data_IF_270572066014
#
_entry.id   IF_270572066014
#
_cell.length_a   1.000
_cell.length_b   1.000
_cell.length_c   1.000
_cell.angle_alpha   90.00
_cell.angle_beta   90.00
_cell.angle_gamma   90.00
#
_symmetry.space_group_name_H-M   'P 1'
#
loop_
_entity.id
_entity.type
_entity.pdbx_description
1 polymer ?
#
# COMPACT_ATOMS: atom_id res chain seq x y z
N UNK A 1 -40.03 17.95 -37.02
CA UNK A 1 -39.02 17.76 -38.57
C UNK A 1 -38.50 16.02 -38.22
N UNK A 2 -39.38 15.01 -38.34
CA UNK A 2 -38.90 13.89 -38.22
C UNK A 2 -38.27 13.64 -39.20
N UNK A 3 -36.86 13.24 -39.65
CA UNK A 3 -35.67 13.15 -40.25
C UNK A 3 -36.14 11.53 -41.26
N UNK A 4 -36.37 11.67 -42.61
CA UNK A 4 -36.53 9.90 -43.09
C UNK A 4 -35.26 8.63 -42.82
N UNK A 5 -34.23 9.92 -42.33
CA UNK A 5 -33.21 8.88 -41.54
C UNK A 5 -33.41 7.86 -40.46
N UNK A 6 -34.58 9.32 -39.32
CA UNK A 6 -34.57 8.42 -38.44
C UNK A 6 -35.29 7.31 -38.10
N UNK A 7 -36.53 7.57 -38.97
CA UNK A 7 -37.77 6.46 -39.31
C UNK A 7 -37.17 4.95 -40.24
N UNK A 8 -35.77 5.47 -41.15
CA UNK A 8 -35.27 4.04 -41.43
C UNK A 8 -34.34 3.69 -40.33
N UNK A 9 -34.02 4.30 -39.79
CA UNK A 9 -32.53 3.53 -39.02
C UNK A 9 -33.09 3.76 -37.41
N UNK A 10 -33.97 3.68 -36.95
CA UNK A 10 -34.59 3.96 -35.23
C UNK A 10 -34.57 2.50 -34.81
N UNK A 11 -34.73 1.10 -34.81
CA UNK A 11 -34.54 0.09 -34.39
C UNK A 11 -33.10 -0.42 -34.39
N UNK A 12 -32.24 0.04 -35.84
CA UNK A 12 -30.80 -0.33 -36.06
C UNK A 12 -30.04 -0.25 -34.90
N UNK A 13 -30.23 1.52 -34.94
CA UNK A 13 -29.36 2.37 -34.02
C UNK A 13 -29.84 1.94 -32.32
N UNK A 14 -30.79 2.10 -31.95
CA UNK A 14 -31.14 1.19 -30.13
C UNK A 14 -30.69 0.01 -30.26
N UNK A 15 -30.71 -1.10 -31.37
CA UNK A 15 -30.11 -2.40 -31.01
C UNK A 15 -28.24 -2.55 -30.58
N UNK A 16 -28.36 -1.73 -31.89
CA UNK A 16 -26.44 -1.95 -31.30
C UNK A 16 -26.03 -0.81 -30.75
N UNK A 17 -26.68 -0.18 -30.35
CA UNK A 17 -26.32 0.89 -29.14
C UNK A 17 -26.33 -0.03 -27.82
N UNK A 18 -27.52 -0.41 -27.63
CA UNK A 18 -28.08 -0.58 -26.24
C UNK A 18 -28.00 -2.28 -25.92
N UNK A 19 -28.16 -3.04 -26.91
CA UNK A 19 -27.49 -4.69 -26.88
C UNK A 19 -26.47 -5.17 -27.37
N UNK A 20 -25.85 -4.83 -29.13
CA UNK A 20 -24.73 -5.16 -29.41
C UNK A 20 -23.44 -4.28 -28.70
N UNK A 21 -23.64 -3.15 -27.77
CA UNK A 21 -22.80 -2.11 -27.36
C UNK A 21 -21.79 -1.33 -28.07
N UNK A 22 -22.24 -1.21 -29.49
CA UNK A 22 -21.56 -0.53 -30.40
C UNK A 22 -21.15 0.64 -30.13
N UNK A 23 -20.16 1.22 -30.33
CA UNK A 23 -20.18 3.14 -30.03
C UNK A 23 -21.00 3.67 -31.11
N UNK A 24 -21.10 5.16 -31.11
CA UNK A 24 -21.76 6.26 -32.32
C UNK A 24 -20.68 5.61 -33.33
N UNK A 25 -19.16 5.96 -32.82
CA UNK A 25 -18.62 5.76 -34.35
C UNK A 25 -18.66 4.55 -35.21
N UNK A 26 -18.79 3.60 -34.58
CA UNK A 26 -18.96 2.47 -35.16
C UNK A 26 -20.40 2.21 -35.94
N UNK A 27 -21.35 2.65 -35.15
CA UNK A 27 -22.87 2.71 -35.60
C UNK A 27 -22.62 3.21 -37.24
N UNK A 28 -22.13 4.87 -36.81
CA UNK A 28 -21.88 5.93 -37.79
C UNK A 28 -21.20 4.89 -39.29
N UNK A 29 -20.16 4.23 -38.95
CA UNK A 29 -19.19 3.75 -40.32
C UNK A 29 -20.80 2.40 -40.94
N UNK A 30 -21.46 1.49 -40.13
CA UNK A 30 -21.94 1.25 -40.37
C UNK A 30 -23.16 1.26 -41.64
N UNK A 31 -23.83 2.89 -41.24
CA UNK A 31 -25.01 3.11 -42.18
C UNK A 31 -24.51 4.24 -43.27
N UNK A 32 -23.01 4.32 -42.97
CA UNK A 32 -22.46 5.53 -44.10
C UNK A 32 -22.59 6.99 -43.58
N UNK A 33 -22.27 7.76 -42.53
CA UNK A 33 -22.96 8.45 -41.56
C UNK A 33 -21.46 9.13 -40.91
N UNK A 34 -22.06 9.97 -40.10
CA UNK A 34 -21.24 10.59 -38.74
C UNK A 34 -21.41 10.36 -37.75
N UNK A 35 -20.85 10.49 -36.41
CA UNK A 35 -21.33 10.01 -34.97
C UNK A 35 -21.90 10.89 -33.96
N UNK A 36 -21.72 12.11 -34.41
CA UNK A 36 -22.49 13.09 -34.26
C UNK A 36 -24.26 13.03 -34.82
N UNK A 37 -24.32 12.51 -35.58
CA UNK A 37 -25.50 12.25 -36.09
C UNK A 37 -25.88 11.05 -35.39
N UNK A 38 -25.41 9.92 -35.21
CA UNK A 38 -26.24 8.95 -34.09
C UNK A 38 -26.20 9.56 -33.02
N UNK A 39 -25.26 10.17 -32.15
CA UNK A 39 -25.40 10.87 -31.07
C UNK A 39 -26.75 11.84 -30.85
N UNK A 40 -27.33 12.12 -31.80
CA UNK A 40 -28.35 13.00 -32.03
C UNK A 40 -29.76 12.29 -31.57
N UNK A 41 -29.63 11.35 -32.42
CA UNK A 41 -30.29 10.23 -32.93
C UNK A 41 -30.95 9.46 -31.92
N UNK A 42 -29.65 9.17 -30.93
CA UNK A 42 -30.05 8.59 -29.56
C UNK A 42 -30.59 9.27 -28.31
N UNK A 43 -30.40 10.86 -28.77
CA UNK A 43 -30.95 11.44 -27.68
C UNK A 43 -32.30 11.70 -27.96
N UNK A 44 -32.67 11.65 -29.01
CA UNK A 44 -33.83 11.88 -29.57
C UNK A 44 -35.07 10.77 -29.54
N UNK A 45 -33.96 9.93 -29.42
CA UNK A 45 -34.84 8.45 -29.08
C UNK A 45 -34.97 8.36 -27.43
N UNK A 46 -34.83 9.35 -26.72
CA UNK A 46 -34.54 9.36 -25.34
C UNK A 46 -33.45 7.98 -24.83
N UNK A 47 -32.61 7.50 -25.47
CA UNK A 47 -31.35 7.24 -25.09
C UNK A 47 -30.98 7.38 -24.61
N UNK A 48 -29.94 7.37 -22.74
CA UNK A 48 -29.15 7.68 -22.52
C UNK A 48 -27.69 7.52 -23.12
N UNK A 49 -27.02 8.17 -23.12
CA UNK A 49 -25.38 8.13 -23.65
C UNK A 49 -24.58 7.72 -22.94
N UNK A 50 -23.60 6.73 -22.42
CA UNK A 50 -22.93 6.42 -21.44
C UNK A 50 -21.37 7.21 -21.43
N UNK A 51 -21.28 7.49 -20.10
CA UNK A 51 -20.35 8.18 -20.08
C UNK A 51 -19.34 7.84 -20.37
N UNK A 52 -18.10 8.67 -20.25
CA UNK A 52 -16.80 8.38 -19.91
C UNK A 52 -16.35 6.93 -19.70
N UNK A 53 -16.54 7.06 -18.47
CA UNK A 53 -15.97 5.69 -17.67
C UNK A 53 -16.84 4.18 -18.07
N UNK A 54 -17.97 4.16 -18.43
CA UNK A 54 -18.59 3.36 -19.14
C UNK A 54 -18.42 2.73 -20.53
N UNK A 55 -17.80 4.13 -21.40
CA UNK A 55 -18.15 4.15 -22.66
C UNK A 55 -16.31 3.12 -22.94
N UNK A 56 -15.35 3.57 -21.99
CA UNK A 56 -14.13 2.87 -21.88
C UNK A 56 -14.01 1.63 -21.25
N UNK A 57 -15.32 1.25 -20.77
CA UNK A 57 -15.06 -0.29 -20.13
C UNK A 57 -15.30 -1.03 -20.91
N UNK A 58 -16.50 -0.65 -21.90
CA UNK A 58 -17.44 -1.27 -23.14
C UNK A 58 -16.73 -1.94 -24.34
N UNK A 59 -15.37 -0.32 -24.38
CA UNK A 59 -14.16 -0.32 -25.82
C UNK A 59 -13.30 -1.64 -25.03
N UNK A 60 -12.79 -1.54 -23.64
CA UNK A 60 -12.01 -3.01 -22.82
C UNK A 60 -12.65 -3.96 -22.87
N UNK A 61 -13.83 -4.22 -23.31
CA UNK A 61 -13.84 -5.51 -22.86
C UNK A 61 -15.29 -5.97 -24.52
N UNK A 62 -14.59 -5.30 -25.71
CA UNK A 62 -15.13 -5.65 -27.11
C UNK A 62 -13.65 -5.57 -27.72
N UNK A 63 -12.59 -4.81 -26.58
CA UNK A 63 -11.00 -5.35 -27.14
C UNK A 63 -10.84 -4.02 -28.40
N UNK A 64 -11.60 -3.15 -28.21
CA UNK A 64 -11.10 -1.79 -29.22
C UNK A 64 -10.43 -0.97 -28.75
N UNK A 65 -9.98 -1.32 -27.47
CA UNK A 65 -8.74 -1.09 -26.53
C UNK A 65 -8.03 -1.23 -25.54
N UNK A 66 -7.21 -1.70 -25.87
CA UNK A 66 -6.47 -2.01 -24.79
C UNK A 66 -6.38 -1.49 -23.26
N UNK A 67 -6.20 -1.90 -22.22
CA UNK A 67 -6.18 -1.65 -20.85
C UNK A 67 -5.06 -0.81 -20.69
N UNK A 68 -4.81 0.60 -20.82
CA UNK A 68 -3.27 1.03 -20.62
C UNK A 68 -2.65 1.06 -20.28
N UNK A 69 -2.94 0.05 -18.64
CA UNK A 69 -1.78 0.01 -18.02
C UNK A 69 -1.93 -1.87 -17.41
N UNK A 70 -2.57 -2.43 -17.83
CA UNK A 70 -2.67 -4.03 -18.18
C UNK A 70 -1.77 -4.98 -18.55
N UNK A 71 -0.81 -5.27 -17.60
CA UNK A 71 0.39 -6.36 -18.04
C UNK A 71 1.65 -5.26 -17.86
N UNK A 72 1.81 -3.76 -17.94
CA UNK A 72 2.63 -3.36 -18.41
C UNK A 72 3.76 -3.71 -16.92
N UNK A 73 4.69 -3.73 -17.08
CA UNK A 73 5.85 -3.90 -15.64
C UNK A 73 6.54 -2.82 -15.65
N UNK A 74 6.60 -2.05 -14.23
CA UNK A 74 7.11 -0.86 -14.23
C UNK A 74 8.62 -0.91 -13.84
N UNK A 75 9.09 0.01 -14.11
CA UNK A 75 10.67 0.22 -13.49
C UNK A 75 10.31 0.67 -12.16
N UNK A 76 11.63 0.49 -11.31
CA UNK A 76 11.75 0.95 -10.20
C UNK A 76 11.27 2.60 -9.82
N UNK A 77 12.01 3.56 -10.57
CA UNK A 77 11.96 4.82 -10.99
C UNK A 77 10.54 5.06 -11.13
N UNK A 78 9.66 4.63 -11.97
CA UNK A 78 8.17 4.68 -11.59
C UNK A 78 7.70 4.25 -10.92
N UNK A 79 7.89 3.24 -9.77
CA UNK A 79 7.51 3.12 -8.92
C UNK A 79 7.74 3.87 -7.65
N UNK A 80 9.10 4.44 -7.78
CA UNK A 80 9.40 5.27 -7.03
C UNK A 80 8.43 6.80 -6.99
N UNK A 81 8.45 7.24 -7.88
CA UNK A 81 7.71 8.26 -8.75
C UNK A 81 6.03 8.41 -8.15
N UNK A 82 5.85 7.21 -8.34
CA UNK A 82 4.24 6.64 -8.10
C UNK A 82 4.13 6.81 -6.58
N UNK A 83 5.48 6.33 -5.85
CA UNK A 83 4.52 6.20 -4.27
C UNK A 83 5.19 7.56 -3.53
N UNK A 84 6.19 8.48 -4.38
CA UNK A 84 6.38 10.26 -3.71
C UNK A 84 4.84 10.79 -3.81
N UNK A 85 4.76 10.59 -5.26
CA UNK A 85 3.00 11.41 -5.21
C UNK A 85 1.77 10.80 -4.62
N UNK A 86 2.08 9.36 -4.38
CA UNK A 86 1.05 9.60 -3.58
C UNK A 86 0.90 10.12 -2.21
N UNK A 87 2.11 9.32 -1.91
CA UNK A 87 2.66 10.26 -0.08
C UNK A 87 2.47 11.71 0.12
N UNK A 88 2.58 12.65 -0.93
CA UNK A 88 2.64 13.85 -1.39
C UNK A 88 1.05 14.15 -1.43
N UNK A 89 -0.08 13.57 -1.71
CA UNK A 89 -1.24 13.47 -1.98
C UNK A 89 -1.82 13.34 -0.65
N UNK A 90 -1.84 12.19 -0.20
CA UNK A 90 -2.38 11.85 1.49
C UNK A 90 -1.58 13.01 2.47
N UNK A 91 -0.35 13.68 2.11
CA UNK A 91 0.05 15.14 2.80
C UNK A 91 -0.60 16.22 3.12
N UNK A 92 -1.32 16.51 1.60
CA UNK A 92 -1.56 17.70 1.40
C UNK A 92 -2.87 17.58 0.96
N UNK A 93 -3.85 15.70 1.57
CA UNK A 93 -5.21 16.14 1.27
C UNK A 93 -5.71 16.53 2.37
N UNK A 94 -7.24 17.85 1.98
CA UNK A 94 -8.29 18.18 2.92
C UNK A 94 -9.10 17.26 3.78
N UNK A 95 -8.84 17.67 4.84
CA UNK A 95 -10.03 16.75 5.66
C UNK A 95 -11.16 16.09 5.41
N UNK A 96 -11.77 17.06 4.30
CA UNK A 96 -12.88 16.66 4.15
C UNK A 96 -12.78 15.61 3.15
N UNK A 97 -12.00 15.66 1.87
CA UNK A 97 -11.82 14.66 0.91
C UNK A 97 -10.57 13.28 1.57
N UNK A 98 -10.37 13.72 2.86
CA UNK A 98 -9.66 12.30 3.25
C UNK A 98 -11.13 11.85 4.46
N UNK A 99 -12.35 12.21 4.81
CA UNK A 99 -13.25 11.57 5.71
C UNK A 99 -14.23 11.09 4.75
N UNK A 100 -14.21 12.09 3.27
CA UNK A 100 -15.09 11.25 2.34
C UNK A 100 -15.17 9.76 1.97
N UNK A 101 -13.64 9.81 1.73
CA UNK A 101 -12.86 8.51 1.61
C UNK A 101 -13.07 7.52 2.34
N UNK A 102 -12.58 7.74 3.55
CA UNK A 102 -12.91 6.59 4.83
C UNK A 102 -14.59 6.65 5.05
N UNK A 103 -15.33 7.33 4.99
CA UNK A 103 -16.78 7.01 4.67
C UNK A 103 -17.29 5.83 3.91
N UNK A 104 -16.71 6.55 2.55
CA UNK A 104 -16.80 5.42 1.27
C UNK A 104 -16.40 3.81 1.52
N UNK A 105 -15.32 3.72 2.36
CA UNK A 105 -14.45 2.71 2.76
C UNK A 105 -15.28 1.94 3.69
N UNK A 106 -15.80 2.69 4.67
CA UNK A 106 -16.54 2.14 5.93
C UNK A 106 -18.26 1.71 5.78
N UNK A 107 -18.64 2.40 4.29
CA UNK A 107 -20.09 2.17 3.52
C UNK A 107 -19.64 0.33 2.49
N UNK A 108 -18.49 0.31 2.05
CA UNK A 108 -17.92 -0.89 1.44
C UNK A 108 -18.10 -2.06 2.27
N UNK A 109 -17.55 -1.52 3.29
CA UNK A 109 -17.46 -2.86 4.28
C UNK A 109 -19.00 -2.88 5.03
N UNK A 110 -20.03 -2.05 5.56
CA UNK A 110 -21.11 -2.27 5.73
C UNK A 110 -22.14 -2.87 4.34
N UNK A 111 -22.03 -3.01 3.49
CA UNK A 111 -22.75 -3.42 2.83
C UNK A 111 -21.97 -4.79 2.32
N UNK A 112 -20.63 -5.51 2.80
CA UNK A 112 -20.47 -6.58 2.66
C UNK A 112 -21.10 -7.78 3.21
N UNK A 113 -20.93 -8.84 2.48
CA UNK A 113 -21.89 -9.99 2.99
C UNK A 113 -20.61 -10.59 4.23
N UNK A 114 -21.56 -11.52 5.08
CA UNK A 114 -20.75 -11.64 6.40
C UNK A 114 -19.67 -12.93 6.29
N UNK A 115 -20.34 -13.43 5.49
CA UNK A 115 -19.15 -14.22 5.02
C UNK A 115 -17.63 -13.50 4.09
N UNK A 116 -17.60 -12.48 3.57
CA UNK A 116 -16.93 -12.09 2.93
C UNK A 116 -15.93 -11.18 3.65
N UNK A 117 -16.69 -10.30 5.02
CA UNK A 117 -16.00 -9.75 6.03
C UNK A 117 -15.04 -11.08 7.27
N UNK A 118 -15.81 -12.22 6.98
CA UNK A 118 -15.10 -13.28 7.76
C UNK A 118 -14.04 -13.77 7.15
N UNK A 119 -14.28 -14.06 5.81
CA UNK A 119 -12.83 -14.17 5.00
C UNK A 119 -11.78 -13.32 4.92
N UNK A 120 -12.17 -11.83 5.07
CA UNK A 120 -10.74 -10.83 5.50
C UNK A 120 -10.32 -10.79 6.48
N UNK A 121 -11.36 -11.04 7.23
CA UNK A 121 -10.76 -10.85 9.20
C UNK A 121 -9.87 -12.48 9.70
N UNK A 122 -10.26 -13.47 8.69
CA UNK A 122 -9.56 -14.57 8.29
C UNK A 122 -8.13 -14.31 7.70
N UNK A 123 -8.15 -13.52 6.67
CA UNK A 123 -6.73 -13.28 5.88
C UNK A 123 -6.23 -12.67 6.20
N UNK A 124 -6.38 -11.22 7.19
CA UNK A 124 -5.92 -10.17 7.77
C UNK A 124 -4.72 -11.18 9.04
N UNK A 125 -5.72 -11.64 10.24
CA UNK A 125 -5.03 -12.56 10.77
C UNK A 125 -4.38 -13.82 10.27
N UNK A 126 -4.28 -14.29 9.54
CA UNK A 126 -3.32 -15.12 8.96
C UNK A 126 -2.26 -14.15 8.21
N UNK A 127 -2.14 -13.16 8.26
CA UNK A 127 -1.19 -12.36 7.30
C UNK A 127 -0.43 -11.68 8.84
N UNK A 128 -0.92 -11.51 9.79
CA UNK A 128 -0.26 -11.17 10.73
C UNK A 128 0.55 -12.63 11.54
N UNK A 129 0.12 -13.59 11.71
CA UNK A 129 0.36 -14.36 11.99
C UNK A 129 1.82 -14.78 11.35
N UNK A 130 1.56 -14.66 10.10
CA UNK A 130 3.08 -15.15 9.06
C UNK A 130 4.11 -14.06 8.58
N UNK A 131 3.77 -13.19 9.11
CA UNK A 131 4.44 -11.49 9.81
C UNK A 131 5.22 -11.66 10.88
N UNK A 132 4.59 -12.08 11.97
CA UNK A 132 5.11 -12.32 13.67
C UNK A 132 6.09 -13.66 13.42
N UNK A 133 6.26 -14.32 11.97
CA UNK A 133 7.38 -15.98 12.06
C UNK A 133 8.30 -15.16 10.43
N UNK A 134 7.95 -15.15 10.09
CA UNK A 134 8.62 -14.68 8.88
C UNK A 134 9.09 -13.13 8.48
N UNK A 135 8.83 -12.37 9.65
CA UNK A 135 9.32 -10.76 9.67
C UNK A 135 8.55 -9.96 9.21
N UNK A 136 8.19 -8.58 9.69
CA UNK A 136 7.17 -7.76 8.72
C UNK A 136 7.78 -7.36 7.18
N UNK A 137 6.90 -6.58 6.61
CA UNK A 137 6.92 -6.19 5.36
C UNK A 137 8.42 -5.22 5.53
N UNK A 138 8.66 -3.96 6.64
CA UNK A 138 9.48 -3.25 6.83
C UNK A 138 10.71 -4.04 6.65
N UNK A 139 10.75 -4.72 7.84
CA UNK A 139 11.85 -5.99 8.51
C UNK A 139 12.47 -6.61 7.37
N UNK A 140 11.85 -6.87 6.22
CA UNK A 140 12.57 -7.41 4.99
C UNK A 140 12.90 -6.75 4.01
N UNK A 141 12.53 -5.18 4.04
CA UNK A 141 12.58 -4.43 3.04
C UNK A 141 14.25 -3.42 3.41
N UNK A 142 14.12 -3.76 4.69
CA UNK A 142 15.48 -2.85 5.70
C UNK A 142 16.27 -4.08 5.22
N UNK A 143 16.38 -5.00 5.95
CA UNK A 143 16.90 -6.46 5.74
C UNK A 143 17.89 -6.47 4.22
N UNK A 144 16.55 -6.14 3.01
CA UNK A 144 17.17 -6.37 1.93
C UNK A 144 17.77 -5.27 1.37
N UNK A 145 17.75 -3.98 1.77
CA UNK A 145 18.41 -2.36 1.44
C UNK A 145 19.78 -2.63 2.07
N UNK A 146 20.02 -2.83 3.20
CA UNK A 146 20.87 -2.92 3.86
C UNK A 146 22.10 -4.18 3.40
N UNK A 147 21.81 -5.06 3.33
CA UNK A 147 22.16 -6.33 2.79
C UNK A 147 22.64 -6.13 1.13
N UNK A 148 22.25 -5.31 0.80
CA UNK A 148 22.52 -4.59 -0.78
C UNK A 148 23.20 -3.40 -0.49
N UNK A 149 23.46 -2.73 0.30
CA UNK A 149 24.59 -1.74 0.68
C UNK A 149 25.95 -1.94 1.27
N UNK A 150 26.21 -3.47 1.11
CA UNK A 150 27.13 -4.40 1.27
C UNK A 150 27.30 -4.51 3.25
N UNK A 151 26.53 -4.78 3.43
CA UNK A 151 26.77 -5.00 5.25
C UNK A 151 26.43 -6.56 5.43
N UNK A 152 26.77 -6.70 5.92
CA UNK A 152 26.53 -8.49 6.69
C UNK A 152 25.15 -8.15 7.83
N UNK A 153 24.11 -8.52 7.68
CA UNK A 153 23.13 -8.42 8.43
C UNK A 153 22.11 -9.49 8.66
N UNK A 154 22.10 -10.26 10.29
CA UNK A 154 21.67 -11.16 10.03
C UNK A 154 20.24 -10.99 10.50
N UNK A 155 18.78 -11.80 10.08
CA UNK A 155 17.53 -11.57 10.51
C UNK A 155 17.27 -12.46 11.31
N UNK A 156 16.56 -11.97 12.28
CA UNK A 156 15.82 -12.85 13.34
C UNK A 156 16.27 -13.03 14.15
N UNK A 157 17.77 -12.76 14.85
CA UNK A 157 18.97 -12.93 15.33
C UNK A 157 18.43 -13.45 16.92
N UNK A 158 18.88 -14.87 16.81
CA UNK A 158 18.70 -15.49 18.58
C UNK A 158 20.00 -15.69 19.28
N UNK A 159 20.03 -15.85 20.85
CA UNK A 159 21.38 -15.98 21.14
C UNK A 159 22.55 -15.41 21.37
N UNK A 160 21.83 -13.55 21.15
CA UNK A 160 22.74 -12.56 21.88
C UNK A 160 22.88 -12.87 23.07
N UNK A 161 22.09 -12.89 24.19
CA UNK A 161 21.87 -12.95 25.68
C UNK A 161 21.82 -14.75 26.11
N UNK A 162 23.49 -15.09 26.44
CA UNK A 162 23.43 -16.79 26.98
C UNK A 162 22.03 -16.77 27.65
N UNK A 163 21.51 -17.88 27.76
CA UNK A 163 20.39 -18.52 28.71
C UNK A 163 18.92 -17.62 28.36
N UNK A 164 18.74 -16.72 27.04
CA UNK A 164 17.45 -16.16 26.97
C UNK A 164 17.01 -16.73 25.66
N UNK A 165 15.73 -16.66 25.50
CA UNK A 165 15.40 -16.90 24.03
C UNK A 165 15.46 -15.78 23.21
N UNK A 166 15.36 -14.54 23.81
CA UNK A 166 15.50 -12.88 23.27
C UNK A 166 15.51 -13.32 21.79
N UNK A 167 15.23 -12.90 20.90
CA UNK A 167 15.20 -12.26 19.22
C UNK A 167 15.38 -11.22 19.02
N UNK A 168 16.04 -10.67 18.11
CA UNK A 168 16.45 -9.23 17.93
C UNK A 168 15.79 -9.69 16.40
N UNK A 169 15.02 -8.50 15.66
CA UNK A 169 14.55 -8.32 14.56
C UNK A 169 15.69 -8.64 13.48
N UNK A 170 16.66 -7.62 12.86
CA UNK A 170 17.96 -7.67 12.54
C UNK A 170 19.20 -7.21 13.94
N UNK A 171 20.21 -8.00 13.19
CA UNK A 171 21.27 -7.99 13.95
C UNK A 171 22.36 -7.73 12.86
N UNK A 172 23.18 -6.32 13.07
CA UNK A 172 24.87 -6.17 11.94
C UNK A 172 25.71 -7.08 13.04
N UNK A 173 26.55 -7.22 12.80
CA UNK A 173 27.32 -8.52 13.55
C UNK A 173 28.71 -7.27 13.51
N UNK A 174 29.23 -6.85 12.40
CA UNK A 174 30.38 -6.11 12.35
C UNK A 174 30.47 -4.65 13.07
N UNK A 175 28.80 -4.21 13.45
CA UNK A 175 28.93 -3.04 14.11
C UNK A 175 28.11 -3.67 15.94
N UNK A 176 28.01 -4.85 16.25
CA UNK A 176 27.46 -5.11 17.53
C UNK A 176 26.32 -4.58 17.86
N UNK A 177 25.52 -3.97 16.60
CA UNK A 177 24.31 -3.74 16.51
C UNK A 177 22.51 -4.16 16.48
N UNK A 178 22.04 -4.24 16.98
CA UNK A 178 20.58 -4.70 16.92
C UNK A 178 19.72 -3.71 16.39
N UNK A 179 18.63 -3.89 15.06
CA UNK A 179 17.50 -2.74 15.19
C UNK A 179 16.32 -3.78 15.56
N UNK A 180 15.38 -2.76 15.71
CA UNK A 180 14.05 -3.19 16.08
C UNK A 180 13.18 -2.38 15.52
N UNK A 181 12.18 -3.18 15.08
CA UNK A 181 11.49 -2.32 14.07
C UNK A 181 9.98 -2.42 14.63
N UNK A 182 9.78 -1.03 16.11
CA UNK A 182 8.35 -1.81 16.65
C UNK A 182 7.42 -0.73 15.50
N UNK A 183 6.27 -1.97 16.06
CA UNK A 183 4.71 -1.86 15.42
C UNK A 183 3.79 -0.73 16.53
N UNK A 184 2.71 -0.10 15.79
CA UNK A 184 1.94 0.89 16.68
C UNK A 184 1.17 -0.04 18.10
N UNK A 185 1.23 -1.11 18.16
CA UNK A 185 0.99 -2.23 19.47
C UNK A 185 1.95 -2.26 20.55
N UNK A 186 3.37 -1.65 20.34
CA UNK A 186 4.47 -1.39 21.03
C UNK A 186 4.01 -0.24 22.49
N UNK A 187 3.08 0.71 21.75
CA UNK A 187 3.26 2.18 21.98
C UNK A 187 1.81 2.98 21.59
N UNK A 188 0.39 1.73 21.19
CA UNK A 188 -0.60 1.91 21.31
C UNK A 188 -1.83 1.11 21.95
N UNK A 189 -2.72 0.91 22.97
CA UNK A 189 -3.58 -0.05 23.52
C UNK A 189 -3.89 -0.58 22.05
N UNK A 190 -3.53 -1.28 21.28
CA UNK A 190 -4.16 -1.94 20.41
C UNK A 190 -5.14 -3.56 21.03
N UNK A 191 -4.66 -3.83 22.05
CA UNK A 191 -5.26 -5.09 22.18
C UNK A 191 -5.41 -4.59 23.79
N UNK A 192 -5.91 -3.57 24.24
CA UNK A 192 -5.49 -2.75 25.62
C UNK A 192 -4.63 -2.70 26.67
N UNK A 193 -5.41 -1.83 27.55
CA UNK A 193 -3.91 -1.20 28.39
C UNK A 193 -2.81 -1.81 28.89
N UNK A 194 -3.42 -3.24 29.15
CA UNK A 194 -2.72 -4.19 30.27
C UNK A 194 -1.73 -4.74 29.00
N UNK A 195 -2.15 -4.89 28.11
CA UNK A 195 -1.04 -5.73 27.06
C UNK A 195 0.07 -4.69 26.69
N UNK A 196 -0.46 -3.27 26.39
CA UNK A 196 0.53 -2.40 26.39
C UNK A 196 1.58 -2.31 27.33
N UNK A 197 1.07 -2.08 28.56
CA UNK A 197 2.37 -1.96 29.57
C UNK A 197 3.54 -3.16 29.41
N UNK A 198 2.62 -4.63 29.24
CA UNK A 198 3.53 -5.94 29.22
C UNK A 198 4.45 -5.43 28.58
N UNK A 199 4.07 -5.15 26.61
CA UNK A 199 5.43 -4.86 26.02
C UNK A 199 6.30 -3.99 26.15
N UNK A 200 5.71 -2.71 26.68
CA UNK A 200 6.71 -1.57 27.16
C UNK A 200 7.75 -2.08 28.30
N UNK A 201 7.13 -2.66 29.14
CA UNK A 201 8.25 -3.50 30.36
C UNK A 201 9.05 -4.36 29.53
N UNK A 202 8.67 -5.16 28.88
CA UNK A 202 8.88 -6.07 28.00
C UNK A 202 10.49 -6.03 27.06
N UNK A 203 10.01 -4.81 26.18
CA UNK A 203 11.09 -3.93 25.66
C UNK A 203 12.44 -2.96 26.23
N UNK A 204 11.80 -2.80 27.60
CA UNK A 204 12.37 -2.12 28.47
C UNK A 204 13.45 -3.04 28.87
N UNK A 205 13.60 -4.28 29.27
CA UNK A 205 13.74 -5.46 29.95
C UNK A 205 14.95 -5.77 28.14
N UNK A 206 14.69 -6.25 27.58
CA UNK A 206 15.45 -6.35 26.44
C UNK A 206 16.27 -5.51 25.97
N UNK A 207 16.50 -4.37 26.42
CA UNK A 207 17.24 -3.25 25.75
C UNK A 207 17.99 -3.20 27.15
N UNK A 208 18.09 -3.22 28.25
CA UNK A 208 18.77 -2.61 28.92
C UNK A 208 19.70 -4.15 29.11
N UNK A 209 19.34 -5.56 29.16
CA UNK A 209 20.14 -6.48 28.57
C UNK A 209 21.36 -6.40 27.54
N UNK A 210 20.76 -6.51 26.21
CA UNK A 210 21.25 -5.88 25.32
C UNK A 210 22.19 -5.02 25.57
N UNK A 211 22.28 -3.66 26.01
CA UNK A 211 23.27 -2.74 26.58
C UNK A 211 24.32 -3.35 27.14
N UNK A 212 23.97 -3.53 28.59
CA UNK A 212 24.82 -4.36 29.06
C UNK A 212 26.13 -5.11 28.51
N UNK A 213 25.27 -5.81 27.48
CA UNK A 213 26.29 -6.90 26.77
C UNK A 213 27.25 -6.09 25.77
N UNK A 214 26.82 -4.97 25.60
CA UNK A 214 27.88 -4.05 24.85
C UNK A 214 27.12 -3.49 24.17
N UNK A 215 25.98 -3.88 23.34
CA UNK A 215 25.37 -3.77 21.83
C UNK A 215 24.64 -2.36 21.94
N UNK A 216 24.52 -1.57 20.88
CA UNK A 216 23.79 -0.88 20.21
C UNK A 216 22.45 -1.05 19.75
N UNK A 217 21.52 -0.36 20.07
CA UNK A 217 19.71 -0.74 19.97
C UNK A 217 19.63 0.41 18.80
N UNK A 218 19.34 0.15 17.76
CA UNK A 218 18.71 1.10 16.81
C UNK A 218 16.94 0.79 16.84
N UNK A 219 16.11 1.27 17.57
CA UNK A 219 14.54 1.48 17.86
C UNK A 219 13.77 1.95 16.48
N UNK A 220 13.01 1.17 16.14
CA UNK A 220 11.95 2.47 15.06
C UNK A 220 10.84 2.13 15.93
N UNK A 221 10.30 2.99 16.04
CA UNK A 221 9.49 3.59 16.44
C UNK A 221 8.15 3.61 14.92
N UNK A 222 7.66 2.85 14.88
CA UNK A 222 6.58 2.95 13.94
C UNK A 222 5.36 3.55 14.10
N UNK A 223 5.10 4.89 14.07
CA UNK A 223 3.50 5.49 14.35
C UNK A 223 2.47 5.10 13.87
N UNK A 224 2.34 5.18 12.70
CA UNK A 224 1.73 5.34 11.34
C UNK A 224 0.87 4.01 11.05
N UNK A 225 -0.59 3.94 10.66
CA UNK A 225 -1.58 3.22 10.48
C UNK A 225 -1.18 2.22 9.28
N UNK A 226 -0.38 3.24 8.45
CA UNK A 226 -0.09 2.68 6.79
C UNK A 226 1.18 3.02 6.11
N UNK A 227 1.86 2.16 5.67
CA UNK A 227 3.25 1.56 5.24
C UNK A 227 3.46 1.90 4.06
N UNK A 228 3.87 2.96 3.69
CA UNK A 228 3.70 3.26 2.44
C UNK A 228 5.19 2.86 1.49
N UNK A 229 6.01 2.83 0.47
CA UNK A 229 7.22 2.38 -0.31
C UNK A 229 7.76 3.73 0.27
N UNK A 230 7.76 4.61 -0.21
CA UNK A 230 8.02 5.98 0.55
C UNK A 230 8.44 6.20 1.96
N UNK A 231 8.08 5.75 3.11
CA UNK A 231 8.48 5.43 4.40
C UNK A 231 9.42 4.68 4.22
N UNK A 232 8.93 3.33 3.94
CA UNK A 232 10.33 2.20 4.14
C UNK A 232 11.59 2.73 3.59
N UNK A 233 11.10 3.28 2.33
CA UNK A 233 12.96 4.20 1.73
C UNK A 233 13.42 5.17 3.06
N UNK A 234 12.49 5.82 3.25
CA UNK A 234 12.61 7.45 4.10
C UNK A 234 13.57 6.45 5.81
N UNK A 235 12.83 5.06 6.31
CA UNK A 235 13.03 4.24 7.53
C UNK A 235 14.67 3.90 7.08
N UNK A 236 14.88 3.43 6.30
CA UNK A 236 16.01 2.63 5.41
C UNK A 236 17.31 3.52 5.44
N UNK A 237 16.82 4.84 5.26
CA UNK A 237 18.03 5.88 4.73
C UNK A 237 18.58 6.57 6.30
N UNK A 238 17.48 6.77 7.35
CA UNK A 238 17.59 7.07 8.72
C UNK A 238 18.92 5.66 9.53
N UNK A 239 17.92 4.68 9.27
CA UNK A 239 18.93 3.57 10.00
C UNK A 239 20.23 3.57 9.59
N UNK A 240 20.91 3.84 7.82
CA UNK A 240 21.62 3.82 6.99
C UNK A 240 22.87 4.80 7.72
N UNK A 241 22.02 5.87 7.94
CA UNK A 241 22.82 7.20 8.77
C UNK A 241 23.07 6.90 9.77
N UNK A 242 22.40 6.30 10.84
CA UNK A 242 22.65 6.08 12.44
C UNK A 242 23.56 4.67 12.37
N UNK A 243 23.86 3.64 11.15
CA UNK A 243 24.56 3.17 11.23
C UNK A 243 26.14 3.31 10.88
N UNK A 244 26.03 4.77 9.89
CA UNK A 244 27.52 5.11 9.71
C UNK A 244 27.82 5.67 10.52
N UNK A 245 27.30 6.46 11.61
CA UNK A 245 27.17 7.30 13.03
C UNK A 245 28.32 6.36 13.38
N UNK A 246 27.68 5.20 14.13
CA UNK A 246 28.28 4.17 15.09
C UNK A 246 29.36 3.42 14.19
N UNK A 247 29.65 3.19 13.17
CA UNK A 247 30.91 2.47 12.52
C UNK A 247 32.12 4.04 12.68
N UNK A 248 31.58 5.32 12.45
CA UNK A 248 32.10 6.07 12.77
C UNK A 248 33.05 6.33 13.89
N UNK A 249 31.96 6.37 14.86
CA UNK A 249 32.36 6.84 16.46
C UNK A 249 31.36 5.88 17.41
N UNK A 250 31.58 4.69 17.87
CA UNK A 250 31.13 3.46 18.34
C UNK A 250 30.19 4.13 19.94
N UNK A 251 29.03 4.20 19.78
CA UNK A 251 28.41 5.21 21.03
C UNK A 251 29.17 4.77 22.35
N UNK A 252 29.12 6.03 23.75
CA UNK A 252 29.20 5.35 24.96
C UNK A 252 27.95 4.67 25.30
N UNK A 253 28.19 3.69 26.63
CA UNK A 253 27.13 2.93 27.18
C UNK A 253 25.69 3.83 27.29
N UNK A 254 25.69 5.11 27.81
CA UNK A 254 24.46 6.19 28.43
C UNK A 254 23.82 6.44 26.82
N UNK A 255 24.74 6.40 25.37
CA UNK A 255 24.09 6.49 24.36
C UNK A 255 23.66 5.37 23.36
N UNK A 256 23.93 4.13 23.62
CA UNK A 256 23.49 2.94 23.16
C UNK A 256 22.17 3.03 22.55
N UNK A 257 21.02 3.19 23.08
CA UNK A 257 19.86 3.42 22.59
C UNK A 257 19.78 4.27 22.07
N UNK A 258 18.94 4.22 20.25
CA UNK A 258 18.90 5.01 19.28
C UNK A 258 17.61 4.66 19.13
N UNK A 259 16.60 6.27 18.85
CA UNK A 259 15.41 5.64 18.80
C UNK A 259 14.73 6.63 17.31
N UNK A 260 14.37 6.30 16.53
CA UNK A 260 13.64 6.56 15.23
C UNK A 260 12.82 6.52 14.89
N UNK A 261 11.83 8.17 14.99
CA UNK A 261 10.47 8.17 14.60
C UNK A 261 10.40 8.02 13.01
N UNK A 262 9.44 6.63 12.64
CA UNK A 262 9.26 6.65 11.52
C UNK A 262 7.37 7.23 11.48
#
# INVERSE_FOLDING_TARGET
MSSQFLEKYREYIIQQYTKEKKSTYEIAQDIGTYPNKIRRTLNTLGVDLRDRSTAQTVAIESGRHEHPTRGKKRTEAEKIAISDGMSNFWENMEDDERERRSQISKEQWASMSEEDKANLRKLAADAVRKAGKEGSKIEKFVYKGLTEAGREVIFHKKGLVPNDKMEVDLFVPGLNTAIEIDGPAHFLPIWGEATLQRHIRSDAQKSGLLINRGFVIVRVKNLVKNISNKRMRDILTQISAELDKIEEKFPPLTKRLIEIEA
#
